data_IF_794614387980
#
_entry.id   IF_794614387980
#
_cell.length_a   1.000
_cell.length_b   1.000
_cell.length_c   1.000
_cell.angle_alpha   90.00
_cell.angle_beta   90.00
_cell.angle_gamma   90.00
#
_symmetry.space_group_name_H-M   'P 1'
#
loop_
_entity.id
_entity.type
_entity.pdbx_description
1 polymer ?
#
# COMPACT_ATOMS: atom_id res chain seq x y z
N UNK A 1 16.19 6.55 -34.16
CA UNK A 1 15.86 4.70 -33.57
C UNK A 1 15.22 4.97 -32.64
N UNK A 2 13.86 4.48 -32.70
CA UNK A 2 12.76 4.47 -31.77
C UNK A 2 13.19 3.25 -30.86
N UNK A 3 13.25 4.18 -29.58
CA UNK A 3 13.57 2.80 -28.46
C UNK A 3 12.75 1.81 -28.88
N UNK A 4 13.17 0.42 -28.36
CA UNK A 4 12.88 -0.90 -28.52
C UNK A 4 11.98 -0.85 -27.03
N UNK A 5 10.60 -1.14 -27.93
CA UNK A 5 9.75 -1.42 -26.42
C UNK A 5 9.84 -2.79 -26.44
N UNK A 6 10.62 -3.16 -25.86
CA UNK A 6 10.62 -5.07 -24.89
C UNK A 6 8.98 -5.12 -24.12
N UNK A 7 8.00 -5.60 -25.15
CA UNK A 7 6.80 -5.64 -24.20
C UNK A 7 7.72 -7.05 -23.44
N UNK A 8 7.27 -7.40 -22.55
CA UNK A 8 7.88 -8.72 -21.57
C UNK A 8 6.23 -9.50 -21.33
N UNK A 9 6.02 -10.70 -21.84
CA UNK A 9 5.29 -11.19 -21.33
C UNK A 9 5.44 -12.19 -20.57
N UNK A 10 4.64 -12.02 -19.32
CA UNK A 10 4.89 -12.84 -18.02
C UNK A 10 3.82 -14.12 -18.30
N UNK A 11 4.46 -15.36 -18.31
CA UNK A 11 3.22 -16.50 -18.81
C UNK A 11 3.29 -17.06 -17.42
N UNK A 12 3.12 -16.75 -16.08
CA UNK A 12 2.89 -17.84 -14.56
C UNK A 12 2.95 -16.71 -13.55
N UNK A 13 2.57 -17.60 -12.48
CA UNK A 13 2.68 -16.70 -11.26
C UNK A 13 4.32 -16.15 -10.95
N UNK A 14 4.40 -14.47 -10.78
CA UNK A 14 5.63 -14.38 -10.27
C UNK A 14 6.16 -15.08 -8.57
N UNK A 15 7.21 -15.85 -8.63
CA UNK A 15 7.50 -15.88 -7.63
C UNK A 15 7.34 -14.52 -6.32
N UNK A 16 6.31 -14.80 -5.20
CA UNK A 16 6.28 -14.11 -4.14
C UNK A 16 7.31 -14.11 -3.21
N UNK A 17 8.16 -12.87 -3.09
CA UNK A 17 9.07 -13.04 -2.02
C UNK A 17 8.52 -12.47 -0.38
N UNK A 18 7.28 -11.89 -0.62
CA UNK A 18 6.43 -11.56 0.18
C UNK A 18 5.49 -11.43 0.39
N UNK A 19 4.45 -11.94 0.81
CA UNK A 19 2.49 -11.73 0.73
C UNK A 19 2.16 -11.65 2.45
N UNK A 20 1.22 -10.94 2.79
CA UNK A 20 0.89 -10.66 3.82
C UNK A 20 -1.24 -10.19 3.05
N UNK A 21 -1.59 -11.24 3.70
CA UNK A 21 -3.68 -10.04 3.68
C UNK A 21 -3.88 -9.79 4.84
N UNK A 22 -3.10 -9.86 5.85
CA UNK A 22 -3.14 -9.44 7.29
C UNK A 22 -4.01 -10.51 8.20
N UNK A 23 -4.37 -11.89 7.52
CA UNK A 23 -4.90 -12.56 8.58
C UNK A 23 -4.30 -13.51 9.37
N UNK A 24 -3.04 -13.36 9.35
CA UNK A 24 -1.79 -13.75 10.27
C UNK A 24 -0.87 -13.14 10.26
N UNK A 25 0.66 -12.98 10.93
CA UNK A 25 1.54 -12.63 10.60
C UNK A 25 2.24 -11.12 11.12
N UNK A 26 1.20 -10.50 11.41
CA UNK A 26 0.90 -8.99 11.21
C UNK A 26 2.58 -8.13 12.16
N UNK A 27 2.48 -9.34 13.47
CA UNK A 27 3.37 -8.90 14.62
C UNK A 27 4.98 -7.52 13.98
N UNK A 28 5.07 -8.03 13.23
CA UNK A 28 6.29 -6.96 12.35
C UNK A 28 5.76 -5.69 11.55
N UNK A 29 4.61 -5.47 11.90
CA UNK A 29 3.71 -3.93 10.95
C UNK A 29 3.50 -3.00 11.85
N UNK A 30 3.96 -2.13 11.88
CA UNK A 30 4.41 -1.14 13.42
C UNK A 30 3.31 0.32 12.64
N UNK A 31 2.49 0.47 13.79
CA UNK A 31 1.80 1.55 13.85
C UNK A 31 2.52 3.01 14.52
N UNK A 32 2.11 3.77 13.82
CA UNK A 32 2.77 5.13 14.33
C UNK A 32 4.13 5.65 13.95
N UNK A 33 4.47 6.96 13.67
CA UNK A 33 5.83 7.36 13.70
C UNK A 33 5.72 8.88 15.30
N UNK A 34 7.12 8.63 15.17
CA UNK A 34 7.32 10.05 16.15
C UNK A 34 6.61 11.22 15.63
N UNK A 35 7.11 11.61 14.49
CA UNK A 35 6.03 12.81 13.87
C UNK A 35 4.56 12.29 13.87
N UNK A 36 3.82 11.84 13.90
CA UNK A 36 2.46 11.75 14.02
C UNK A 36 1.83 12.23 14.64
N UNK A 37 0.81 12.80 14.73
CA UNK A 37 -0.21 14.16 15.10
C UNK A 37 -1.44 13.79 15.35
N UNK A 38 -2.11 12.93 14.80
CA UNK A 38 -3.42 12.75 14.39
C UNK A 38 -4.15 12.83 15.81
N UNK A 39 -5.44 12.98 16.02
CA UNK A 39 -5.95 13.00 17.41
C UNK A 39 -7.43 12.01 17.00
N UNK A 40 -7.49 11.23 15.89
CA UNK A 40 -8.08 10.11 15.76
C UNK A 40 -7.99 9.64 14.45
N UNK A 41 -8.78 8.72 14.00
CA UNK A 41 -8.19 8.03 12.64
C UNK A 41 -6.97 7.27 12.69
N UNK A 42 -6.38 6.74 13.70
CA UNK A 42 -5.20 5.79 13.67
C UNK A 42 -5.05 4.60 13.26
N UNK A 43 -4.36 4.48 12.66
CA UNK A 43 -4.44 2.85 11.64
C UNK A 43 -4.45 1.78 13.23
N UNK A 44 -5.16 1.27 12.48
CA UNK A 44 -5.20 -0.28 13.23
C UNK A 44 -5.12 -1.67 12.08
N UNK A 45 -5.41 -3.02 13.01
CA UNK A 45 -5.63 -4.06 12.28
C UNK A 45 -6.92 -4.31 13.18
N UNK A 46 -8.15 -4.66 11.93
CA UNK A 46 -9.42 -5.01 12.05
C UNK A 46 -9.91 -5.70 11.22
N UNK A 47 -11.41 -6.03 11.51
CA UNK A 47 -12.42 -6.59 10.34
C UNK A 47 -13.22 -4.98 10.26
N UNK A 48 -12.87 -4.58 9.08
CA UNK A 48 -13.47 -3.25 8.86
C UNK A 48 -15.19 -2.64 8.37
N UNK A 49 -15.38 -2.08 9.36
CA UNK A 49 -16.49 -1.38 9.55
C UNK A 49 -17.25 -0.19 8.54
N UNK A 50 -18.34 -0.38 7.77
CA UNK A 50 -18.73 0.50 6.41
C UNK A 50 -19.09 2.05 7.08
N UNK A 51 -18.41 3.10 7.02
CA UNK A 51 -19.36 4.05 7.49
C UNK A 51 -19.51 4.88 6.12
N UNK A 52 -20.54 5.86 6.34
CA UNK A 52 -21.47 6.45 5.68
C UNK A 52 -21.08 8.08 6.24
N UNK A 53 -21.43 8.71 5.13
CA UNK A 53 -21.52 10.21 5.31
C UNK A 53 -23.46 10.56 5.17
N UNK A 54 -23.60 11.91 5.70
CA UNK A 54 -25.16 11.86 5.94
C UNK A 54 -25.84 11.90 4.87
N UNK A 55 -25.52 11.40 2.99
CA UNK A 55 -25.63 11.40 2.17
C UNK A 55 -25.98 10.14 1.58
N UNK A 56 -25.40 9.24 2.68
CA UNK A 56 -24.70 7.61 2.21
C UNK A 56 -24.02 7.25 0.94
N UNK A 57 -23.09 7.96 1.48
CA UNK A 57 -21.97 7.89 0.40
C UNK A 57 -20.86 7.26 1.47
N UNK A 58 -20.45 6.34 1.24
CA UNK A 58 -19.40 4.96 1.97
C UNK A 58 -18.19 5.92 2.05
N UNK A 59 -17.48 6.19 3.41
CA UNK A 59 -16.14 6.75 3.28
C UNK A 59 -15.37 5.40 4.03
N UNK A 60 -15.63 4.40 4.88
CA UNK A 60 -14.25 3.41 4.91
C UNK A 60 -14.80 2.47 4.36
N UNK A 61 -14.86 1.25 4.28
CA UNK A 61 -14.67 -0.11 3.35
C UNK A 61 -15.69 -0.54 4.74
N UNK A 62 -15.92 -1.95 4.19
CA UNK A 62 -17.57 -2.96 5.18
C UNK A 62 -16.60 -4.22 5.01
N UNK A 63 -15.64 -4.32 4.18
CA UNK A 63 -14.90 -5.52 4.30
C UNK A 63 -13.62 -5.66 3.51
N UNK A 64 -12.48 -6.19 4.36
CA UNK A 64 -11.15 -6.56 3.83
C UNK A 64 -11.32 -6.55 2.03
N UNK A 65 -10.36 -6.83 1.43
CA UNK A 65 -9.67 -7.21 -0.22
C UNK A 65 -10.28 -8.39 -0.22
N UNK A 66 -9.50 -9.39 0.85
CA UNK A 66 -9.16 -10.99 0.71
C UNK A 66 -10.33 -11.63 0.23
N UNK A 67 -10.36 -12.46 -0.48
CA UNK A 67 -11.68 -13.29 -0.32
C UNK A 67 -11.67 -14.56 0.61
N UNK A 68 -12.42 -14.48 1.67
CA UNK A 68 -12.69 -14.87 2.79
C UNK A 68 -11.88 -14.64 3.71
N UNK A 69 -11.18 -13.62 3.79
CA UNK A 69 -10.41 -13.25 4.96
C UNK A 69 -11.50 -11.92 5.72
N UNK A 70 -10.92 -11.15 6.32
CA UNK A 70 -11.34 -10.46 7.59
C UNK A 70 -11.40 -9.23 7.82
N UNK A 71 -9.87 -9.21 7.48
CA UNK A 71 -8.70 -8.40 8.43
C UNK A 71 -8.34 -7.25 7.71
N UNK A 72 -7.47 -5.69 7.79
CA UNK A 72 -7.29 -5.55 7.18
C UNK A 72 -6.41 -4.29 8.00
N UNK A 73 -5.42 -3.44 7.36
CA UNK A 73 -5.19 -2.08 8.30
C UNK A 73 -6.31 -1.35 7.48
N UNK A 74 -6.86 -0.47 8.44
CA UNK A 74 -8.05 0.55 8.34
C UNK A 74 -7.15 1.98 9.58
N UNK A 75 -7.63 3.23 9.25
CA UNK A 75 -7.63 4.01 9.59
C UNK A 75 -8.75 4.30 10.66
N UNK A 76 -8.78 4.15 11.85
CA UNK A 76 -9.89 4.24 12.79
C UNK A 76 -11.11 3.76 12.40
N UNK A 77 -11.41 2.34 13.18
CA UNK A 77 -12.30 1.74 12.42
C UNK A 77 -13.23 2.01 12.89
N UNK A 78 -14.61 2.05 12.26
CA UNK A 78 -16.35 2.65 12.61
C UNK A 78 -16.99 1.56 13.31
N UNK A 79 -18.00 2.49 13.73
CA UNK A 79 -18.80 1.86 14.97
C UNK A 79 -19.65 0.89 13.92
N UNK A 80 -20.89 0.71 14.77
CA UNK A 80 -21.93 -0.49 13.49
C UNK A 80 -23.01 1.01 13.43
N UNK A 81 -23.07 1.88 14.00
CA UNK A 81 -23.87 2.86 13.47
C UNK A 81 -23.64 3.62 12.22
N UNK A 82 -22.36 3.24 11.76
CA UNK A 82 -22.08 3.76 10.33
C UNK A 82 -21.66 5.34 9.89
N UNK A 83 -21.52 6.16 10.80
CA UNK A 83 -21.60 7.53 11.10
C UNK A 83 -20.05 7.70 10.60
N UNK A 84 -19.64 7.97 9.15
CA UNK A 84 -18.01 8.29 9.12
C UNK A 84 -17.33 9.51 9.29
N UNK A 85 -17.72 10.45 10.55
CA UNK A 85 -17.19 10.85 11.29
C UNK A 85 -16.86 11.11 12.41
N UNK A 86 -16.47 9.58 13.11
CA UNK A 86 -16.51 9.70 14.35
C UNK A 86 -15.04 8.91 14.90
N UNK A 87 -14.37 8.51 13.86
CA UNK A 87 -12.68 7.30 13.59
C UNK A 87 -12.03 8.23 13.08
N UNK A 88 -12.61 8.67 11.83
CA UNK A 88 -11.87 9.16 10.89
C UNK A 88 -10.74 10.06 11.00
N UNK A 89 -9.33 10.21 10.00
CA UNK A 89 -8.05 10.74 11.00
C UNK A 89 -7.88 12.01 10.71
N UNK A 90 -8.16 12.89 11.99
CA UNK A 90 -8.48 14.30 12.17
C UNK A 90 -7.17 14.76 12.70
N UNK A 91 -6.81 15.94 11.64
CA UNK A 91 -6.11 17.38 12.82
C UNK A 91 -4.24 16.93 12.68
N UNK A 92 -4.13 15.72 11.44
CA UNK A 92 -2.91 15.73 11.46
C UNK A 92 -2.71 14.33 10.46
N UNK A 93 -1.57 13.64 10.74
CA UNK A 93 -1.23 12.41 10.37
C UNK A 93 -1.17 11.01 11.10
N UNK A 94 -1.23 10.06 10.44
CA UNK A 94 -1.09 8.34 11.08
C UNK A 94 -0.24 7.87 10.12
N UNK A 95 0.76 7.07 10.40
CA UNK A 95 1.74 6.17 9.85
C UNK A 95 1.35 4.97 10.05
N UNK A 96 1.86 3.85 8.89
CA UNK A 96 1.79 2.81 8.96
C UNK A 96 3.12 2.27 8.30
N UNK A 97 3.97 1.29 8.86
CA UNK A 97 5.09 0.76 8.57
C UNK A 97 5.17 -0.50 8.34
N UNK A 98 5.66 -1.30 7.06
CA UNK A 98 5.98 -2.63 6.98
C UNK A 98 6.94 -3.13 7.68
N UNK A 99 7.46 -4.47 7.52
CA UNK A 99 8.51 -5.09 7.92
C UNK A 99 9.70 -4.33 7.24
N UNK A 100 10.90 -4.46 7.45
CA UNK A 100 12.09 -4.60 6.90
C UNK A 100 12.33 -5.92 6.09
N UNK A 101 12.64 -5.34 4.43
CA UNK A 101 12.65 -6.48 3.87
C UNK A 101 14.38 -6.67 3.22
N UNK A 102 15.43 -7.48 3.57
CA UNK A 102 16.37 -7.81 2.59
C UNK A 102 16.39 -8.29 0.89
N UNK A 103 16.27 -7.14 0.06
CA UNK A 103 15.88 -7.52 -1.06
C UNK A 103 16.95 -7.16 -1.92
N UNK A 104 18.69 -7.19 -1.76
CA UNK A 104 19.97 -7.16 -2.33
C UNK A 104 20.08 -8.28 -2.97
N UNK A 105 19.45 -9.22 -3.20
CA UNK A 105 20.13 -10.35 -4.25
C UNK A 105 18.72 -10.60 -5.18
N UNK A 106 17.82 -9.52 -5.07
CA UNK A 106 17.04 -9.73 -6.39
C UNK A 106 17.43 -8.37 -7.28
N UNK A 107 16.90 -8.51 -8.61
CA UNK A 107 17.37 -7.85 -9.85
C UNK A 107 16.44 -7.38 -9.65
N UNK A 108 15.03 -7.14 -10.02
CA UNK A 108 13.86 -6.83 -10.31
C UNK A 108 12.66 -7.45 -9.45
N UNK A 109 12.26 -6.02 -8.94
CA UNK A 109 10.96 -6.60 -7.81
C UNK A 109 10.20 -5.23 -7.80
N UNK A 110 8.96 -6.45 -8.03
CA UNK A 110 7.27 -5.91 -8.11
C UNK A 110 6.40 -5.76 -6.66
N UNK A 111 6.31 -4.37 -6.66
CA UNK A 111 5.86 -3.68 -5.68
C UNK A 111 3.70 -4.55 -5.81
N UNK A 112 3.51 -4.67 -4.79
CA UNK A 112 1.60 -4.40 -5.29
C UNK A 112 1.25 -4.84 -3.96
N UNK A 113 -0.11 -3.87 -3.83
CA UNK A 113 -0.61 -3.41 -2.49
C UNK A 113 -2.38 -3.21 -3.02
N UNK A 114 -3.29 -3.16 -2.48
CA UNK A 114 -5.01 -2.96 -2.52
C UNK A 114 -5.00 -2.17 -1.38
N UNK A 115 -5.81 -0.66 -1.62
CA UNK A 115 -5.70 0.73 -0.92
C UNK A 115 -7.53 0.76 -1.03
N UNK A 116 -7.76 1.18 0.12
CA UNK A 116 -8.81 2.50 -0.21
C UNK A 116 -8.34 3.89 0.51
N UNK A 117 -8.92 4.27 -0.43
CA UNK A 117 -8.62 6.12 0.04
C UNK A 117 -9.83 7.27 0.11
N UNK A 118 -10.35 7.84 0.77
CA UNK A 118 -11.40 8.76 0.70
C UNK A 118 -10.75 10.07 1.48
N UNK A 119 -11.03 11.21 1.05
CA UNK A 119 -10.97 12.83 1.70
C UNK A 119 -11.66 13.71 0.72
N UNK A 120 -12.56 13.15 0.18
CA UNK A 120 -13.46 14.35 -0.93
C UNK A 120 -14.50 14.66 -0.20
N UNK A 121 -15.35 14.02 0.88
CA UNK A 121 -15.83 14.77 1.82
C UNK A 121 -15.91 15.84 3.14
N UNK A 122 -16.44 16.64 2.93
CA UNK A 122 -16.34 17.45 4.80
C UNK A 122 -15.85 18.91 4.26
N UNK A 123 -15.62 19.68 5.30
CA UNK A 123 -15.39 20.57 4.51
C UNK A 123 -14.27 21.85 3.67
N UNK A 124 -13.37 20.91 3.39
CA UNK A 124 -12.44 20.80 2.75
C UNK A 124 -11.97 19.64 1.93
N UNK A 125 -13.19 19.08 1.52
CA UNK A 125 -12.88 17.54 0.78
C UNK A 125 -11.52 17.84 -0.09
N UNK A 126 -10.98 16.58 -0.87
CA UNK A 126 -9.70 16.74 -1.52
C UNK A 126 -8.62 17.63 -1.67
N UNK A 127 -8.23 17.91 -0.49
CA UNK A 127 -6.81 18.46 -0.27
C UNK A 127 -6.02 17.50 0.41
N UNK A 128 -6.63 16.64 1.39
CA UNK A 128 -6.15 15.76 2.11
C UNK A 128 -5.21 14.87 1.61
N UNK A 129 -3.85 13.70 1.75
CA UNK A 129 -2.73 13.05 1.04
C UNK A 129 -2.84 11.95 1.79
N UNK A 130 -3.13 10.85 0.99
CA UNK A 130 -2.26 9.86 0.82
C UNK A 130 -1.33 9.39 0.36
N UNK A 131 -0.02 9.26 1.39
CA UNK A 131 1.05 8.90 0.60
C UNK A 131 1.68 7.63 1.23
N UNK A 132 2.17 7.23 -0.07
CA UNK A 132 3.24 5.86 -0.01
C UNK A 132 4.54 5.88 -0.14
N UNK A 133 5.09 5.68 0.61
CA UNK A 133 6.97 6.01 0.35
C UNK A 133 7.92 4.35 0.66
N UNK A 134 8.79 4.39 -0.19
CA UNK A 134 10.21 3.34 0.47
C UNK A 134 11.27 4.68 0.38
N UNK A 135 11.76 3.37 1.48
CA UNK A 135 13.34 3.99 2.27
C UNK A 135 14.20 2.86 1.39
N UNK A 136 15.38 2.61 1.37
CA UNK A 136 16.59 1.47 1.16
C UNK A 136 17.57 1.96 1.93
N UNK A 137 17.50 2.48 3.33
CA UNK A 137 18.70 3.41 3.86
C UNK A 137 18.19 3.29 5.84
N UNK A 138 17.35 2.47 5.95
CA UNK A 138 17.29 2.47 7.06
C UNK A 138 16.14 3.79 7.15
N UNK A 139 15.15 4.14 7.02
CA UNK A 139 14.50 5.52 6.86
C UNK A 139 15.55 6.94 7.25
N UNK A 140 16.77 6.65 6.15
CA UNK A 140 17.37 8.20 6.52
C UNK A 140 16.70 9.06 5.50
N UNK A 141 15.81 8.39 4.67
CA UNK A 141 15.52 9.27 3.20
C UNK A 141 14.50 8.39 2.66
N UNK A 142 13.55 8.98 2.24
CA UNK A 142 12.36 8.52 1.79
C UNK A 142 12.21 9.01 0.24
N UNK A 143 11.62 7.79 -0.54
CA UNK A 143 11.17 8.20 -1.89
C UNK A 143 9.43 7.65 -1.91
N UNK A 144 9.05 9.38 -2.78
CA UNK A 144 7.04 8.42 -3.21
C UNK A 144 7.49 7.65 -3.78
N UNK A 145 6.25 6.55 -3.74
CA UNK A 145 5.83 5.79 -4.29
C UNK A 145 4.44 6.52 -5.00
N UNK A 146 3.70 6.89 -4.09
CA UNK A 146 2.46 7.26 -4.37
C UNK A 146 1.82 8.59 -3.70
N UNK A 147 1.49 9.90 -3.91
CA UNK A 147 1.37 10.83 -2.98
C UNK A 147 0.04 11.67 -4.04
N UNK A 148 -0.90 11.63 -3.40
CA UNK A 148 -2.27 11.44 -4.02
C UNK A 148 -3.16 12.74 -3.24
N UNK A 149 -4.19 13.15 -4.07
CA UNK A 149 -5.47 14.03 -3.24
C UNK A 149 -6.09 13.15 -3.68
N UNK A 150 -6.38 12.12 -4.61
CA UNK A 150 -7.51 11.42 -5.27
C UNK A 150 -8.54 10.51 -4.40
N UNK A 151 -9.72 10.76 -4.54
CA UNK A 151 -10.03 9.67 -3.41
C UNK A 151 -10.71 8.86 -4.56
N UNK A 152 -10.58 7.51 -4.01
CA UNK A 152 -11.00 6.15 -5.02
C UNK A 152 -12.94 5.25 -3.99
N UNK A 153 -12.05 6.01 -3.15
CA UNK A 153 -13.82 5.05 -2.36
C UNK A 153 -14.18 3.52 -2.82
N UNK A 154 -12.81 2.93 -3.02
CA UNK A 154 -13.30 1.21 -3.28
C UNK A 154 -11.88 0.84 -3.31
N UNK A 155 -11.84 -0.32 -3.23
CA UNK A 155 -10.46 -0.64 -3.31
C UNK A 155 -9.64 -0.67 -4.82
N UNK A 156 -8.61 -0.34 -4.55
CA UNK A 156 -7.99 0.21 -6.19
C UNK A 156 -6.53 -0.97 -5.82
N UNK A 157 -6.34 -1.06 -6.68
CA UNK A 157 -4.98 -2.14 -6.62
C UNK A 157 -3.99 -0.80 -7.60
N UNK A 158 -2.44 -0.71 -6.30
CA UNK A 158 -1.53 -0.25 -6.77
C UNK A 158 -0.13 -1.55 -7.58
N UNK A 159 0.94 -0.92 -8.48
CA UNK A 159 1.30 -1.87 -8.74
C UNK A 159 2.79 -1.01 -8.88
N UNK A 160 4.16 -1.34 -8.98
CA UNK A 160 5.23 -0.38 -9.45
C UNK A 160 6.05 -1.75 -9.33
N UNK A 161 7.38 -1.24 -10.17
CA UNK A 161 8.42 -2.08 -10.41
C UNK A 161 8.99 -1.18 -9.54
N UNK A 162 9.48 -1.91 -8.54
CA UNK A 162 10.44 -0.96 -6.92
C UNK A 162 11.81 -0.42 -7.55
N UNK A 163 12.53 -1.45 -8.43
CA UNK A 163 14.03 -1.55 -8.61
C UNK A 163 14.02 -0.53 -9.67
N UNK A 164 13.02 0.13 -10.22
CA UNK A 164 12.87 1.62 -11.33
C UNK A 164 12.86 2.95 -10.09
N UNK A 165 12.81 2.63 -9.08
CA UNK A 165 12.49 4.02 -8.12
C UNK A 165 13.48 4.18 -7.43
N UNK A 166 14.32 2.84 -6.67
CA UNK A 166 15.27 2.72 -5.81
C UNK A 166 15.96 1.83 -6.14
N UNK A 167 17.38 1.91 -5.55
CA UNK A 167 18.45 0.89 -5.29
C UNK A 167 18.08 -0.71 -4.28
N UNK A 168 17.64 -1.81 -4.67
CA UNK A 168 17.40 -2.70 -4.03
C UNK A 168 18.49 -3.17 -2.82
N UNK A 169 18.36 -3.26 -1.61
CA UNK A 169 19.37 -3.11 -0.42
C UNK A 169 18.14 -3.78 0.43
N UNK A 170 19.29 -4.47 1.97
CA UNK A 170 19.16 -5.16 2.90
C UNK A 170 18.00 -4.46 3.62
N UNK A 171 17.88 -3.28 3.38
CA UNK A 171 16.97 -2.49 4.79
C UNK A 171 16.04 -1.52 3.80
N UNK A 172 15.43 -2.03 2.99
CA UNK A 172 13.88 -1.84 2.26
C UNK A 172 12.50 -1.67 3.29
N UNK A 173 11.94 -0.47 3.28
CA UNK A 173 10.77 -0.31 4.35
C UNK A 173 9.93 -0.05 3.39
N UNK A 174 8.69 0.37 3.81
CA UNK A 174 7.63 1.05 3.51
C UNK A 174 6.56 1.92 4.01
N UNK A 175 6.13 2.34 4.27
CA UNK A 175 5.56 3.61 4.97
C UNK A 175 4.27 3.79 4.18
N UNK A 176 3.17 3.79 4.85
CA UNK A 176 1.85 4.55 4.61
C UNK A 176 1.27 5.46 5.10
N UNK A 177 1.22 6.30 4.66
CA UNK A 177 -0.12 7.84 5.40
C UNK A 177 -1.05 8.38 5.19
N UNK A 178 -1.87 8.51 6.01
CA UNK A 178 -2.95 9.10 5.87
C UNK A 178 -2.84 10.68 6.39
N UNK A 179 -3.24 11.71 5.97
CA UNK A 179 -3.24 12.71 6.53
C UNK A 179 -4.13 13.69 5.93
N UNK A 180 -5.14 14.39 7.18
CA UNK A 180 -5.91 15.39 6.91
C UNK A 180 -5.35 16.49 7.58
N UNK A 181 -5.30 17.20 6.64
CA UNK A 181 -4.01 18.70 6.48
C UNK A 181 -5.19 19.71 7.06
N UNK A 182 -5.07 20.91 7.83
CA UNK A 182 -5.59 21.78 8.03
C UNK A 182 -5.34 22.91 7.08
N UNK A 183 -6.75 23.48 6.99
CA UNK A 183 -6.88 24.57 6.09
C UNK A 183 -7.89 25.82 6.54
N UNK A 184 -7.74 26.83 5.57
CA UNK A 184 -8.76 28.03 6.57
C UNK A 184 -10.57 27.56 5.89
N UNK A 185 -11.02 27.13 7.41
CA UNK A 185 -12.24 27.44 6.86
C UNK A 185 -12.96 25.53 7.79
N UNK A 186 -12.03 24.88 7.89
CA UNK A 186 -12.24 23.72 8.89
C UNK A 186 -12.77 24.00 10.40
N UNK A 187 -13.91 23.43 10.89
CA UNK A 187 -14.68 23.27 11.46
C UNK A 187 -14.25 22.13 12.77
N UNK A 188 -12.85 22.24 13.04
CA UNK A 188 -12.37 21.80 14.45
C UNK A 188 -12.05 20.43 14.33
N UNK A 189 -12.15 19.60 13.41
CA UNK A 189 -12.33 18.17 13.84
C UNK A 189 -11.75 17.63 12.17
N UNK A 190 -10.56 18.84 11.66
CA UNK A 190 -9.73 18.88 10.85
C UNK A 190 -10.35 19.04 9.02
N UNK A 191 -11.91 19.06 8.93
CA UNK A 191 -12.83 19.60 8.16
C UNK A 191 -13.37 18.32 6.86
N UNK A 192 -12.13 17.42 6.63
CA UNK A 192 -12.34 16.46 5.64
C UNK A 192 -12.64 15.03 6.76
N UNK A 193 -13.29 14.32 5.61
CA UNK A 193 -13.45 12.55 6.18
C UNK A 193 -12.32 12.21 5.50
N UNK A 194 -11.65 11.87 6.47
CA UNK A 194 -10.34 11.16 5.52
C UNK A 194 -10.32 9.57 5.99
N UNK A 195 -10.45 8.26 5.32
CA UNK A 195 -10.14 7.94 5.69
C UNK A 195 -9.34 6.58 4.98
N UNK A 196 -8.33 5.82 5.12
CA UNK A 196 -7.78 4.94 4.54
C UNK A 196 -7.66 3.35 4.89
N UNK A 197 -7.51 2.34 3.79
CA UNK A 197 -7.39 0.68 4.05
C UNK A 197 -6.03 0.16 3.71
N UNK A 198 -5.25 -0.78 3.87
CA UNK A 198 -4.52 -1.25 3.26
C UNK A 198 -4.65 -2.95 3.31
N UNK A 199 -4.91 -3.53 2.07
CA UNK A 199 -4.66 -5.04 2.19
C UNK A 199 -3.89 -5.93 1.21
N UNK A 200 -3.88 -7.01 1.28
CA UNK A 200 -3.04 -7.67 0.23
C UNK A 200 -1.96 -7.06 -0.20
N UNK A 201 -0.59 -6.90 0.47
CA UNK A 201 0.34 -6.59 0.21
C UNK A 201 1.69 -7.24 -0.09
N UNK A 202 2.47 -7.24 -1.21
CA UNK A 202 3.18 -8.40 -2.08
C UNK A 202 4.11 -7.53 -2.72
N UNK A 203 5.27 -8.89 -2.52
CA UNK A 203 6.26 -8.06 -2.93
C UNK A 203 6.64 -9.50 -3.91
N UNK A 204 7.16 -9.44 -5.29
CA UNK A 204 7.34 -10.46 -6.32
C UNK A 204 8.46 -10.53 -6.93
N UNK A 205 9.31 -11.28 -6.94
CA UNK A 205 10.48 -11.48 -7.94
C UNK A 205 9.95 -11.68 -9.73
N UNK A 206 10.73 -10.74 -10.15
CA UNK A 206 10.67 -10.58 -11.58
C UNK A 206 11.82 -11.16 -12.12
N UNK A 207 11.78 -12.38 -12.25
CA UNK A 207 13.38 -13.07 -12.58
C UNK A 207 13.90 -13.99 -11.71
N UNK A 208 14.75 -14.81 -12.14
CA UNK A 208 15.60 -15.49 -10.71
C UNK A 208 16.33 -15.14 -9.88
N UNK A 209 17.21 -15.00 -8.86
CA UNK A 209 18.20 -14.52 -8.59
C UNK A 209 19.00 -15.09 -8.41
N UNK A 210 19.76 -14.47 -9.60
CA UNK A 210 21.36 -15.05 -9.87
C UNK A 210 21.70 -15.60 -10.78
N UNK A 211 20.46 -15.95 -11.71
CA UNK A 211 20.85 -17.17 -12.74
C UNK A 211 19.93 -16.56 -13.97
N UNK A 212 21.06 -15.07 -14.95
CA UNK A 212 20.52 -15.04 -15.94
C UNK A 212 20.19 -15.68 -16.97
N UNK A 213 19.39 -16.14 -17.48
CA UNK A 213 18.58 -17.28 -18.69
C UNK A 213 17.95 -18.36 -17.91
N UNK A 214 17.80 -18.42 -16.56
CA UNK A 214 16.68 -19.25 -15.82
C UNK A 214 15.35 -19.02 -15.94
N UNK A 215 14.60 -19.34 -16.99
CA UNK A 215 13.44 -18.87 -17.17
C UNK A 215 12.00 -19.73 -16.54
N UNK A 216 12.90 -20.58 -16.47
CA UNK A 216 11.48 -21.55 -15.55
C UNK A 216 11.98 -21.44 -13.89
N UNK A 217 12.70 -20.79 -13.37
CA UNK A 217 12.91 -20.39 -12.37
C UNK A 217 13.61 -21.67 -11.06
N UNK A 218 13.60 -22.74 -11.80
CA UNK A 218 14.40 -24.38 -11.07
C UNK A 218 15.67 -23.70 -10.85
N UNK A 219 16.55 -22.70 -10.82
CA UNK A 219 17.72 -22.74 -10.06
C UNK A 219 19.37 -23.29 -11.40
N UNK A 220 18.79 -23.54 -12.43
CA UNK A 220 19.25 -24.36 -13.02
C UNK A 220 19.38 -23.84 -14.38
N UNK A 221 20.01 -23.47 -15.17
CA UNK A 221 20.37 -22.83 -16.67
C UNK A 221 20.74 -24.29 -17.32
N UNK A 222 19.49 -24.59 -18.30
CA UNK A 222 19.68 -26.28 -19.13
C UNK A 222 18.20 -25.83 -20.20
N UNK A 223 18.44 -26.83 -21.24
CA UNK A 223 17.63 -26.85 -22.18
C UNK A 223 16.19 -26.31 -22.05
N UNK A 224 15.54 -26.25 -21.02
CA UNK A 224 14.08 -26.36 -20.44
C UNK A 224 14.11 -24.62 -20.51
N UNK A 225 14.72 -23.79 -20.41
CA UNK A 225 14.47 -22.51 -20.24
C UNK A 225 14.75 -21.69 -21.64
N UNK A 226 15.78 -23.00 -22.46
CA UNK A 226 15.13 -22.31 -23.87
C UNK A 226 14.43 -23.03 -24.79
N UNK A 227 13.85 -23.85 -24.31
CA UNK A 227 12.34 -24.31 -24.68
C UNK A 227 11.53 -23.36 -24.54
N UNK A 228 11.37 -22.76 -23.58
CA UNK A 228 10.47 -21.33 -22.87
C UNK A 228 10.74 -20.09 -23.57
N UNK A 229 11.83 -19.54 -24.51
CA UNK A 229 12.19 -18.50 -25.15
C UNK A 229 11.66 -19.13 -26.44
N UNK A 230 11.27 -19.93 -26.77
CA UNK A 230 11.19 -20.18 -28.56
C UNK A 230 9.52 -20.69 -28.85
N UNK A 231 9.11 -20.87 -27.97
CA UNK A 231 7.60 -21.34 -28.02
C UNK A 231 6.08 -20.06 -27.81
#
# INVERSE_FOLDING_TARGET
TAPDNNIMFIVGELPSIYFSDFESNTESWVIGDISDNATAGIWELAEPVATYNDQGYQIQPGSDYTDNGSYCFVTGNGYEDGNGGFDDVDNGKTTLFSPTFDLSSYDVVLLSYWYWYTNNIGDNGGNDIWNVSVTNNNGNSWIDIQNTTSSNAEWTKSQVVLSDLVELSETIQFKFIAEDLAYPGDNGSGGSLVEAALDNFNLLSIGSPGITGDINSDGELNVLDVVLIVN
#
